data_IF_733112161366
#
_entry.id   IF_733112161366
#
_cell.length_a   1.000
_cell.length_b   1.000
_cell.length_c   1.000
_cell.angle_alpha   90.00
_cell.angle_beta   90.00
_cell.angle_gamma   90.00
#
_symmetry.space_group_name_H-M   'P 1'
#
loop_
_entity.id
_entity.type
_entity.pdbx_description
1 polymer ?
#
# COMPACT_ATOMS: atom_id res chain seq x y z
N UNK A 1 16.41 -77.33 -45.19
CA UNK A 1 17.39 -76.86 -44.26
C UNK A 1 17.60 -75.53 -44.33
N UNK A 2 17.08 -74.55 -43.38
CA UNK A 2 17.62 -73.03 -43.09
C UNK A 2 16.54 -72.44 -42.02
N UNK A 3 17.10 -72.36 -41.01
CA UNK A 3 16.89 -71.58 -39.85
C UNK A 3 16.82 -70.59 -39.71
N UNK A 4 15.50 -69.89 -39.49
CA UNK A 4 15.71 -68.04 -39.05
C UNK A 4 14.58 -67.88 -37.73
N UNK A 5 15.47 -67.19 -36.27
CA UNK A 5 14.72 -67.18 -35.57
C UNK A 5 13.69 -66.11 -34.77
N UNK A 6 12.76 -66.25 -34.48
CA UNK A 6 11.80 -65.57 -33.18
C UNK A 6 12.47 -64.51 -32.87
N UNK A 7 12.16 -63.12 -32.82
CA UNK A 7 12.61 -62.07 -32.33
C UNK A 7 11.26 -61.50 -31.55
N UNK A 8 11.03 -61.55 -30.46
CA UNK A 8 9.96 -61.00 -29.54
C UNK A 8 10.54 -59.53 -28.91
N UNK A 9 11.65 -58.55 -29.70
CA UNK A 9 12.39 -57.76 -28.66
C UNK A 9 11.41 -56.14 -29.16
N UNK A 10 10.99 -56.00 -30.49
CA UNK A 10 10.12 -55.10 -30.33
C UNK A 10 8.73 -54.17 -29.51
N UNK A 11 8.13 -54.85 -28.65
CA UNK A 11 6.94 -54.54 -27.80
C UNK A 11 7.73 -53.91 -27.08
N UNK A 12 8.45 -53.75 -26.04
CA UNK A 12 8.99 -53.43 -24.92
C UNK A 12 9.57 -51.95 -25.09
N UNK A 13 10.01 -51.72 -25.51
CA UNK A 13 11.17 -50.39 -25.76
C UNK A 13 10.36 -49.25 -25.61
N UNK A 14 8.87 -49.10 -26.49
CA UNK A 14 7.99 -48.20 -26.75
C UNK A 14 7.05 -47.63 -25.64
N UNK A 15 7.05 -48.92 -24.48
CA UNK A 15 6.09 -48.68 -23.28
C UNK A 15 6.93 -48.30 -21.93
N UNK A 16 8.72 -48.34 -22.04
CA UNK A 16 9.01 -47.64 -21.44
C UNK A 16 9.77 -46.32 -21.49
N UNK A 17 9.83 -46.10 -22.69
CA UNK A 17 10.09 -44.13 -22.58
C UNK A 17 9.32 -43.61 -22.40
N UNK A 18 7.87 -44.33 -22.32
CA UNK A 18 6.47 -43.41 -22.16
C UNK A 18 6.38 -42.81 -20.93
N UNK A 19 7.04 -44.23 -20.61
CA UNK A 19 6.43 -44.03 -18.78
C UNK A 19 8.00 -43.37 -17.99
N UNK A 20 8.81 -43.34 -18.40
CA UNK A 20 9.85 -42.29 -18.25
C UNK A 20 9.80 -40.33 -18.35
N UNK A 21 8.95 -40.82 -20.17
CA UNK A 21 8.73 -39.44 -20.23
C UNK A 21 7.05 -38.76 -19.48
N UNK A 22 6.53 -39.39 -18.74
CA UNK A 22 5.41 -39.08 -17.59
C UNK A 22 6.18 -38.81 -16.86
N UNK A 23 6.35 -39.43 -16.51
CA UNK A 23 7.46 -39.43 -14.83
C UNK A 23 8.37 -37.81 -14.45
N UNK A 24 9.17 -38.07 -16.04
CA UNK A 24 10.18 -36.44 -16.40
C UNK A 24 9.15 -35.13 -16.48
N UNK A 25 7.62 -34.99 -16.98
CA UNK A 25 6.92 -34.11 -16.66
C UNK A 25 5.64 -33.96 -15.72
N UNK A 26 5.62 -35.18 -14.63
CA UNK A 26 5.32 -34.98 -13.82
C UNK A 26 6.08 -34.57 -12.41
N UNK A 27 7.36 -34.72 -12.76
CA UNK A 27 8.39 -33.86 -11.78
C UNK A 27 8.42 -32.39 -12.09
N UNK A 28 8.55 -31.90 -13.18
CA UNK A 28 8.68 -30.48 -14.00
C UNK A 28 7.29 -29.95 -13.42
N UNK A 29 6.04 -30.71 -13.53
CA UNK A 29 4.95 -29.77 -13.18
C UNK A 29 4.98 -29.82 -12.32
N UNK A 30 5.55 -30.77 -10.72
CA UNK A 30 5.79 -30.62 -9.47
C UNK A 30 6.32 -29.23 -9.03
N UNK A 31 7.62 -28.79 -9.52
CA UNK A 31 8.54 -27.59 -9.63
C UNK A 31 7.59 -26.43 -9.97
N UNK A 32 6.59 -26.44 -10.71
CA UNK A 32 5.78 -25.38 -11.03
C UNK A 32 5.02 -24.67 -9.75
N UNK A 33 4.12 -25.84 -9.13
CA UNK A 33 3.84 -25.72 -8.19
C UNK A 33 3.97 -25.54 -6.96
N UNK A 34 5.25 -25.26 -6.93
CA UNK A 34 6.33 -24.97 -5.80
C UNK A 34 6.16 -23.50 -5.27
N UNK A 35 6.03 -22.58 -6.26
CA UNK A 35 6.45 -21.43 -6.05
C UNK A 35 5.15 -20.27 -6.13
N UNK A 36 4.66 -20.12 -5.19
CA UNK A 36 3.66 -19.48 -4.62
C UNK A 36 3.07 -19.42 -3.46
N UNK A 37 4.83 -18.99 -2.13
CA UNK A 37 4.39 -18.98 -0.78
C UNK A 37 5.23 -17.97 -0.39
N UNK A 38 4.58 -16.50 -0.89
CA UNK A 38 5.17 -15.06 -0.74
C UNK A 38 4.23 -15.27 1.06
N UNK A 39 5.29 -15.30 2.14
CA UNK A 39 4.48 -15.37 3.44
C UNK A 39 4.18 -13.67 3.31
N UNK A 40 2.63 -13.53 4.21
CA UNK A 40 2.47 -12.48 4.50
C UNK A 40 3.34 -11.72 5.28
N UNK A 41 4.31 -10.54 4.37
CA UNK A 41 4.84 -9.60 4.46
C UNK A 41 4.06 -8.79 5.76
N UNK A 42 4.84 -8.94 6.84
CA UNK A 42 4.46 -8.17 8.40
C UNK A 42 5.10 -6.77 7.88
N UNK A 43 3.80 -6.19 7.29
CA UNK A 43 4.87 -4.79 6.65
C UNK A 43 4.79 -3.93 7.89
N UNK A 44 5.45 -4.11 8.96
CA UNK A 44 5.87 -2.92 9.64
C UNK A 44 5.73 -1.46 8.41
N UNK A 45 4.87 -0.55 8.96
CA UNK A 45 4.66 0.57 8.04
C UNK A 45 5.79 0.94 8.71
N UNK A 46 6.85 1.11 7.75
CA UNK A 46 7.54 2.07 7.75
C UNK A 46 7.04 3.39 6.38
N UNK A 47 6.77 4.81 7.03
CA UNK A 47 6.26 5.77 6.58
C UNK A 47 7.70 5.68 5.57
N UNK A 48 7.20 5.87 3.94
CA UNK A 48 8.21 6.37 3.31
C UNK A 48 8.67 7.73 4.03
N UNK A 49 10.21 7.70 3.72
CA UNK A 49 11.01 8.99 4.37
C UNK A 49 10.24 10.32 3.65
N UNK A 50 9.53 11.26 4.09
CA UNK A 50 9.41 12.30 3.35
C UNK A 50 10.78 13.11 2.90
N UNK A 51 10.47 14.04 1.96
CA UNK A 51 12.46 14.83 1.26
C UNK A 51 12.04 15.28 2.71
N UNK A 52 11.23 16.06 2.97
CA UNK A 52 11.28 17.19 4.06
C UNK A 52 10.58 16.65 5.09
N UNK A 53 11.37 16.71 6.68
CA UNK A 53 10.29 16.68 8.06
C UNK A 53 9.76 17.51 8.28
N UNK A 54 8.09 17.19 8.53
CA UNK A 54 7.25 17.81 9.17
C UNK A 54 6.89 17.16 10.32
N UNK A 55 6.80 18.20 11.40
CA UNK A 55 6.15 17.54 12.59
C UNK A 55 4.62 18.52 12.71
N UNK A 56 3.87 17.14 13.31
CA UNK A 56 2.25 17.56 13.16
C UNK A 56 1.57 17.25 14.53
N UNK A 57 0.71 17.87 14.90
CA UNK A 57 0.08 17.22 15.82
C UNK A 57 -1.39 16.87 15.44
N UNK A 58 -1.96 15.11 15.35
CA UNK A 58 -3.43 14.91 14.77
C UNK A 58 -4.39 14.44 16.47
N UNK A 59 -5.20 14.84 15.54
CA UNK A 59 -6.45 14.51 17.12
C UNK A 59 -7.44 13.67 16.09
N UNK A 60 -7.90 12.71 16.58
CA UNK A 60 -8.67 11.60 15.75
C UNK A 60 -10.45 12.02 15.96
N UNK A 61 -11.10 11.13 15.87
CA UNK A 61 -12.39 11.27 16.04
C UNK A 61 -13.35 10.83 17.83
N UNK A 62 -12.33 10.22 18.16
CA UNK A 62 -12.07 9.94 19.89
C UNK A 62 -11.42 10.60 20.88
N UNK A 63 -11.16 12.24 19.91
CA UNK A 63 -10.54 13.35 20.77
C UNK A 63 -9.20 12.56 21.56
N UNK A 64 -8.80 11.68 20.53
CA UNK A 64 -7.19 11.51 20.88
C UNK A 64 -6.39 11.91 20.26
N UNK A 65 -5.17 12.97 20.75
CA UNK A 65 -4.08 13.40 20.17
C UNK A 65 -2.77 13.07 20.58
N UNK A 66 -2.53 13.01 19.49
CA UNK A 66 -0.92 12.45 18.97
C UNK A 66 -0.05 13.08 18.05
N UNK A 67 1.32 13.42 18.70
CA UNK A 67 2.51 13.88 18.37
C UNK A 67 2.97 12.72 17.44
N UNK A 68 3.52 13.47 15.98
CA UNK A 68 3.89 13.03 14.74
C UNK A 68 4.97 13.60 14.36
N UNK A 69 6.17 12.78 13.90
CA UNK A 69 7.04 13.66 13.08
C UNK A 69 7.34 12.62 11.85
N UNK A 70 8.05 12.80 11.06
CA UNK A 70 8.34 12.35 9.55
C UNK A 70 6.40 12.27 9.21
N UNK A 71 6.12 13.45 9.12
CA UNK A 71 4.58 13.36 8.43
C UNK A 71 4.59 13.31 7.58
N UNK A 72 3.34 12.64 6.69
CA UNK A 72 2.90 12.79 5.53
C UNK A 72 1.71 12.35 5.01
N UNK A 73 1.19 12.71 3.59
CA UNK A 73 -0.15 12.23 3.68
C UNK A 73 -0.24 11.10 2.03
N UNK A 74 -0.33 10.07 2.18
CA UNK A 74 0.24 9.09 1.49
C UNK A 74 1.67 8.83 0.68
N UNK A 75 2.37 9.22 1.71
CA UNK A 75 3.81 9.41 1.35
C UNK A 75 4.22 10.81 1.11
N UNK A 76 3.24 11.54 0.61
CA UNK A 76 3.80 13.38 0.34
C UNK A 76 3.97 14.31 1.56
N UNK A 77 4.23 15.25 1.01
CA UNK A 77 3.59 16.55 2.17
C UNK A 77 2.84 17.71 1.71
N UNK A 78 2.28 17.17 0.98
CA UNK A 78 1.00 18.20 0.61
C UNK A 78 -0.50 17.09 0.42
N UNK A 79 -1.05 18.13 1.04
CA UNK A 79 -2.79 16.90 1.05
C UNK A 79 -3.44 17.75 -0.69
N UNK A 80 -3.41 16.51 -1.35
CA UNK A 80 -4.50 16.88 -2.20
C UNK A 80 -5.83 16.38 -2.48
N UNK A 81 -6.72 17.47 -3.06
CA UNK A 81 -8.00 17.05 -3.52
C UNK A 81 -8.83 17.75 -4.55
N UNK A 82 -10.23 17.81 -4.77
CA UNK A 82 -10.67 18.49 -5.28
C UNK A 82 -11.37 19.33 -5.03
N UNK A 83 -11.29 20.64 -5.95
CA UNK A 83 -12.24 21.75 -5.34
C UNK A 83 -13.29 22.21 -6.28
N UNK A 84 -14.50 22.26 -6.10
CA UNK A 84 -15.60 21.48 -7.56
C UNK A 84 -14.94 21.13 -8.84
N UNK A 85 -14.75 21.17 -9.74
CA UNK A 85 -13.96 20.37 -10.77
C UNK A 85 -12.82 20.62 -11.01
N UNK A 86 -11.41 21.11 -10.21
CA UNK A 86 -10.05 21.16 -10.02
C UNK A 86 -10.13 20.39 -9.27
N UNK A 87 -8.77 19.96 -9.57
CA UNK A 87 -7.30 19.26 -8.52
C UNK A 87 -6.50 20.49 -7.99
N UNK A 88 -6.63 20.12 -6.20
CA UNK A 88 -5.75 21.41 -5.91
C UNK A 88 -4.84 20.78 -4.51
N UNK A 89 -3.72 20.92 -4.86
CA UNK A 89 -3.08 20.32 -3.81
C UNK A 89 -2.20 21.59 -3.06
N UNK A 90 -1.98 21.64 -2.02
CA UNK A 90 -1.89 22.47 -0.51
C UNK A 90 -0.51 21.45 0.01
N UNK A 91 0.37 22.30 0.07
CA UNK A 91 1.59 21.99 0.73
C UNK A 91 1.96 22.39 2.08
N UNK A 92 2.52 21.01 3.31
CA UNK A 92 2.12 21.55 4.67
C UNK A 92 2.62 22.29 4.99
N UNK A 93 4.05 23.27 4.10
CA UNK A 93 4.64 24.75 4.85
C UNK A 93 3.16 25.25 4.84
N UNK A 94 2.24 25.96 3.94
CA UNK A 94 1.22 27.16 4.07
C UNK A 94 0.23 26.70 4.85
N UNK A 95 -0.35 25.21 5.04
CA UNK A 95 -1.46 25.26 6.34
C UNK A 95 -0.75 25.36 7.50
N UNK A 96 -1.63 26.01 8.15
CA UNK A 96 -1.68 25.76 9.59
C UNK A 96 -2.46 24.81 10.18
N UNK A 97 -3.63 24.68 9.69
CA UNK A 97 -4.45 23.58 10.50
C UNK A 97 -5.67 23.13 9.68
N UNK A 98 -6.06 21.18 9.41
CA UNK A 98 -6.52 20.78 8.63
C UNK A 98 -7.77 20.08 9.55
N UNK A 99 -9.22 20.49 9.03
CA UNK A 99 -9.92 19.72 9.35
C UNK A 99 -10.69 18.99 8.98
N UNK A 100 -10.82 17.63 9.20
CA UNK A 100 -11.68 16.56 8.47
C UNK A 100 -13.25 16.75 8.52
N UNK A 101 -14.00 16.40 8.18
CA UNK A 101 -15.45 15.92 7.83
C UNK A 101 -15.89 14.91 7.10
N UNK A 102 -16.57 14.26 7.56
CA UNK A 102 -17.48 13.34 7.10
C UNK A 102 -18.47 13.78 6.10
N UNK A 103 -18.14 13.59 4.58
CA UNK A 103 -19.30 14.57 4.21
C UNK A 103 -20.24 13.71 3.16
N UNK A 104 -20.55 12.59 3.50
CA UNK A 104 -21.56 11.28 2.39
C UNK A 104 -20.58 10.95 1.07
N UNK A 105 -20.33 11.66 0.16
CA UNK A 105 -20.08 10.93 -1.03
C UNK A 105 -17.96 11.28 -0.87
N UNK A 106 -17.46 11.54 0.19
CA UNK A 106 -16.27 11.53 0.28
C UNK A 106 -15.75 12.41 1.77
N UNK A 107 -14.53 12.80 2.05
CA UNK A 107 -14.07 13.66 3.37
C UNK A 107 -14.07 14.89 2.84
N UNK A 108 -14.66 16.29 3.52
CA UNK A 108 -14.80 17.78 3.54
C UNK A 108 -13.58 17.92 4.46
N UNK A 109 -12.13 18.32 3.47
CA UNK A 109 -11.08 19.14 4.03
C UNK A 109 -11.01 20.40 4.31
N UNK A 110 -10.85 20.95 5.47
CA UNK A 110 -11.29 22.08 5.75
C UNK A 110 -9.90 22.57 5.84
N UNK A 111 -8.90 23.30 5.51
CA UNK A 111 -7.97 23.98 5.04
C UNK A 111 -7.95 25.38 5.81
N UNK A 112 -7.18 25.70 6.72
CA UNK A 112 -6.64 26.95 7.46
C UNK A 112 -5.21 26.80 6.77
N UNK A 113 -4.92 28.02 6.14
CA UNK A 113 -3.58 28.78 5.93
C UNK A 113 -3.11 29.37 6.71
N UNK A 114 -1.57 29.68 6.77
CA UNK A 114 -1.13 30.53 7.34
C UNK A 114 -1.23 31.83 7.26
N UNK A 115 -1.63 32.15 5.54
CA UNK A 115 -1.83 33.69 5.73
C UNK A 115 -3.54 34.01 5.86
N UNK A 116 -3.90 33.14 6.31
CA UNK A 116 -5.75 33.41 7.35
C UNK A 116 -6.63 33.21 6.00
N UNK A 117 -5.77 32.44 4.86
CA UNK A 117 -7.11 32.41 4.19
C UNK A 117 -7.59 30.68 4.53
N UNK A 118 -9.21 30.46 4.29
CA UNK A 118 -9.49 29.02 4.08
C UNK A 118 -10.19 28.43 3.20
N UNK A 119 -9.53 27.15 2.66
CA UNK A 119 -9.88 26.40 1.46
C UNK A 119 -10.39 25.22 2.15
N UNK A 120 -11.17 24.71 1.28
CA UNK A 120 -12.31 23.65 1.38
C UNK A 120 -12.31 22.72 0.39
N UNK A 121 -11.65 21.34 0.38
CA UNK A 121 -11.34 20.61 -0.54
C UNK A 121 -11.68 19.18 -0.27
N UNK A 122 -12.36 18.19 -1.50
CA UNK A 122 -13.15 17.08 -1.07
C UNK A 122 -11.31 16.04 -1.15
N UNK A 123 -11.35 15.54 -0.14
CA UNK A 123 -10.54 14.39 -0.50
C UNK A 123 -11.05 13.09 -0.66
N UNK A 124 -10.30 12.06 -0.76
CA UNK A 124 -10.57 10.45 -1.43
C UNK A 124 -10.74 10.06 0.08
N UNK A 125 -11.69 9.14 0.34
CA UNK A 125 -11.92 8.08 0.89
C UNK A 125 -10.87 7.19 1.46
N UNK A 126 -10.15 6.49 2.48
CA UNK A 126 -9.39 5.47 2.25
C UNK A 126 -7.50 6.41 2.31
N UNK A 127 -7.71 7.40 1.96
CA UNK A 127 -6.30 8.51 2.09
C UNK A 127 -5.82 8.26 3.58
N UNK A 128 -4.77 8.48 3.54
CA UNK A 128 -4.06 7.76 5.17
C UNK A 128 -3.22 9.07 5.53
N UNK A 129 -2.86 9.14 6.33
CA UNK A 129 -1.71 9.83 7.03
C UNK A 129 -0.85 8.75 7.52
N UNK A 130 0.67 9.22 7.73
CA UNK A 130 1.45 8.35 8.07
C UNK A 130 2.47 9.52 8.93
N UNK A 131 3.23 8.42 9.82
CA UNK A 131 4.23 9.32 10.75
C UNK A 131 4.77 8.29 11.99
N UNK A 132 5.65 8.92 12.69
CA UNK A 132 6.39 8.27 13.62
C UNK A 132 6.04 9.62 15.18
N UNK A 133 5.82 8.37 15.86
CA UNK A 133 5.42 8.94 17.23
C UNK A 133 6.31 8.02 18.18
N UNK A 134 6.50 8.81 19.54
CA UNK A 134 7.47 8.55 20.24
C UNK A 134 7.62 7.09 20.51
N UNK A 135 6.36 6.40 20.71
CA UNK A 135 6.30 4.57 21.01
C UNK A 135 5.86 4.03 19.43
N UNK A 136 5.78 4.38 18.19
CA UNK A 136 6.05 3.47 17.07
C UNK A 136 5.70 4.57 15.53
N UNK A 137 5.14 3.31 14.92
CA UNK A 137 5.28 4.29 13.41
C UNK A 137 3.66 4.13 13.84
N UNK A 138 2.99 5.04 12.98
CA UNK A 138 1.31 5.81 12.95
C UNK A 138 0.89 5.50 11.65
N UNK A 139 -0.32 5.26 11.44
CA UNK A 139 -1.10 5.48 10.00
C UNK A 139 -2.47 5.36 10.80
N UNK A 140 -2.95 6.37 9.85
CA UNK A 140 -4.89 6.77 10.39
C UNK A 140 -5.02 7.27 8.62
N UNK A 141 -6.90 6.73 8.50
CA UNK A 141 -7.33 7.23 7.39
C UNK A 141 -8.03 8.36 7.53
N UNK A 142 -8.21 8.94 6.23
CA UNK A 142 -8.57 10.56 6.79
C UNK A 142 -10.27 10.75 7.10
N UNK A 143 -10.80 9.96 6.94
CA UNK A 143 -12.02 9.50 7.46
C UNK A 143 -12.13 9.68 9.28
N UNK A 144 -10.82 9.31 9.63
CA UNK A 144 -10.78 9.26 11.07
C UNK A 144 -10.35 9.70 12.32
N UNK A 145 -9.71 10.68 11.10
CA UNK A 145 -8.95 11.96 11.69
C UNK A 145 -10.19 13.34 12.15
N UNK A 146 -10.06 14.14 12.93
CA UNK A 146 -10.07 15.22 13.16
C UNK A 146 -9.86 16.22 13.13
N UNK A 147 -8.36 16.74 13.48
CA UNK A 147 -8.02 18.09 12.82
C UNK A 147 -6.63 17.58 13.25
N UNK A 148 -5.82 18.46 12.10
CA UNK A 148 -4.22 18.51 11.96
C UNK A 148 -3.94 19.32 11.85
N UNK A 149 -2.95 19.96 13.16
CA UNK A 149 -2.21 21.27 13.13
C UNK A 149 -0.34 20.61 12.57
N UNK A 150 0.04 21.10 12.04
CA UNK A 150 1.25 21.00 11.12
C UNK A 150 2.25 22.33 11.73
N UNK A 151 3.28 21.59 12.36
CA UNK A 151 4.40 22.45 12.82
C UNK A 151 5.56 22.14 12.06
N UNK A 152 6.62 23.20 11.61
CA UNK A 152 7.55 23.51 10.80
C UNK A 152 8.61 23.16 11.94
N UNK A 153 9.98 21.88 11.84
CA UNK A 153 10.81 22.26 12.80
C UNK A 153 12.15 22.56 12.13
#
# INVERSE_FOLDING_TARGET
MTWKLRTGTDFNLKRMTRRWGALAFAAAAWLLFSGMGDMGGDSTVLPPDPVENYDARLTDQSDVSVELTRFSFNGVTFINGKMGRADVSVDFENIQEAFFLNAGDGIAAKIHLKNGDMLELRVKRGDQFMGAASFGNFRIRVEDIQSVSFERR
#
